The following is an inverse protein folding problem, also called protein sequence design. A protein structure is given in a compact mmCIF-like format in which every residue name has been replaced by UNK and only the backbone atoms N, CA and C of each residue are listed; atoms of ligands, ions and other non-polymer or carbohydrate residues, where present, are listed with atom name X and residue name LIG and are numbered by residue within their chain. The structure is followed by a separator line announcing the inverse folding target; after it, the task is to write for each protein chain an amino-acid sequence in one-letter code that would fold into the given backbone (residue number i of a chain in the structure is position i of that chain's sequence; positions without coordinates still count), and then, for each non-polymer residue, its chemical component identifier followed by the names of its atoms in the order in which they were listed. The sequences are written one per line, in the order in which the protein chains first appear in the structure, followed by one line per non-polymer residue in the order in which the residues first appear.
data_IF_361723715657
#
_entry.id   IF_361723715657
#
_cell.length_a   1.000
_cell.length_b   1.000
_cell.length_c   1.000
_cell.angle_alpha   90.00
_cell.angle_beta   90.00
_cell.angle_gamma   90.00
#
_symmetry.space_group_name_H-M   'P 1'
#
loop_
_entity.id
_entity.type
_entity.pdbx_description
1 polymer ?
#
# COMPACT_ATOMS: atom_id res chain seq x y z
N UNK A 1 -27.26 -19.76 31.79
CA UNK A 1 -26.76 -20.29 30.95
C UNK A 1 -25.45 -20.65 30.27
N UNK A 2 -24.78 -21.58 30.91
CA UNK A 2 -23.12 -21.46 29.99
C UNK A 2 -23.20 -22.11 28.69
N UNK A 3 -23.18 -21.40 27.99
CA UNK A 3 -23.15 -22.30 26.15
C UNK A 3 -21.94 -22.87 26.41
N UNK A 4 -22.57 -24.41 26.74
CA UNK A 4 -21.75 -25.51 26.54
C UNK A 4 -20.69 -25.35 25.63
N UNK A 5 -19.17 -25.56 25.08
CA UNK A 5 -18.60 -25.90 24.60
C UNK A 5 -18.57 -26.99 23.64
N UNK A 6 -19.05 -26.40 22.50
CA UNK A 6 -19.07 -27.73 21.29
C UNK A 6 -17.37 -28.97 21.17
N UNK A 7 -18.24 -30.12 21.13
CA UNK A 7 -17.11 -30.85 21.07
C UNK A 7 -15.61 -30.64 20.30
N UNK A 8 -16.45 -29.71 19.17
CA UNK A 8 -14.97 -29.38 18.14
C UNK A 8 -13.81 -28.15 18.70
N UNK A 9 -14.52 -27.62 19.49
CA UNK A 9 -13.84 -26.47 20.29
C UNK A 9 -12.95 -26.93 21.42
N UNK A 10 -13.33 -27.63 22.79
CA UNK A 10 -12.69 -28.56 23.48
C UNK A 10 -11.34 -29.22 22.33
N UNK A 11 -11.41 -29.94 21.76
CA UNK A 11 -10.53 -30.42 20.54
C UNK A 11 -9.14 -29.38 20.33
N UNK A 12 -10.19 -28.26 19.43
CA UNK A 12 -9.07 -27.08 19.15
C UNK A 12 -8.60 -26.34 20.57
N UNK A 13 -8.66 -26.17 21.36
CA UNK A 13 -8.55 -25.46 22.87
C UNK A 13 -7.09 -26.45 22.99
N UNK A 14 -7.36 -27.84 23.16
CA UNK A 14 -6.47 -29.06 23.44
C UNK A 14 -5.48 -28.96 22.73
N UNK A 15 -5.37 -28.68 21.37
CA UNK A 15 -4.65 -29.01 20.39
C UNK A 15 -3.74 -27.61 20.53
N UNK A 16 -3.90 -26.44 20.56
CA UNK A 16 -3.29 -25.36 20.71
C UNK A 16 -2.61 -24.90 21.96
N UNK A 17 -3.20 -25.47 22.94
CA UNK A 17 -2.68 -25.46 24.39
C UNK A 17 -1.21 -26.70 24.39
N UNK A 18 -1.50 -27.66 23.52
CA UNK A 18 -0.25 -28.43 23.54
C UNK A 18 1.07 -27.95 22.89
N UNK A 19 0.98 -27.73 21.29
CA UNK A 19 1.36 -27.71 20.43
C UNK A 19 1.66 -26.26 19.83
N UNK A 20 0.53 -25.05 20.50
CA UNK A 20 0.97 -23.95 20.45
C UNK A 20 0.21 -23.41 18.71
N UNK A 21 -0.58 -24.45 18.01
CA UNK A 21 -1.01 -24.60 16.49
C UNK A 21 -1.95 -24.93 16.36
N UNK A 22 -3.28 -24.79 16.09
CA UNK A 22 -4.07 -25.48 15.35
C UNK A 22 -4.71 -24.98 14.36
N UNK A 23 -5.41 -26.10 13.09
CA UNK A 23 -5.96 -25.75 12.06
C UNK A 23 -7.00 -24.48 11.71
N UNK A 24 -6.83 -22.95 11.39
CA UNK A 24 -7.71 -22.12 11.31
C UNK A 24 -7.39 -21.42 12.49
N UNK A 25 -6.31 -21.46 13.34
CA UNK A 25 -5.84 -20.22 14.56
C UNK A 25 -5.38 -19.22 13.33
N UNK A 26 -5.80 -18.20 14.10
CA UNK A 26 -5.06 -17.54 13.37
C UNK A 26 -3.60 -16.48 14.09
N UNK A 27 -3.23 -17.29 13.53
CA UNK A 27 -1.69 -17.55 14.37
C UNK A 27 -1.10 -16.65 13.69
N UNK A 28 -1.18 -16.04 12.62
CA UNK A 28 -0.55 -15.69 11.67
C UNK A 28 -0.40 -14.06 11.56
N UNK A 29 -0.72 -13.49 13.26
CA UNK A 29 0.42 -12.39 13.36
C UNK A 29 2.01 -12.57 13.47
N UNK A 30 2.17 -11.97 12.09
CA UNK A 30 3.71 -12.08 11.98
C UNK A 30 4.18 -11.56 12.75
N UNK A 31 4.49 -11.44 14.50
CA UNK A 31 4.96 -10.98 14.75
C UNK A 31 6.33 -9.75 14.17
N UNK A 32 6.10 -8.59 13.98
CA UNK A 32 6.65 -7.86 12.82
C UNK A 32 7.77 -6.92 13.48
N UNK A 33 8.82 -7.94 13.28
CA UNK A 33 10.34 -7.43 13.75
C UNK A 33 10.34 -5.73 14.34
N UNK A 34 10.51 -5.26 14.99
CA UNK A 34 10.30 -3.72 15.29
C UNK A 34 11.84 -3.31 15.13
N UNK A 35 11.97 -3.13 13.81
CA UNK A 35 13.68 -2.29 13.44
C UNK A 35 13.49 -0.88 14.10
N UNK A 36 12.21 -0.14 14.14
CA UNK A 36 12.64 1.05 14.99
C UNK A 36 12.04 1.06 16.47
N UNK A 37 13.04 0.87 17.22
CA UNK A 37 12.68 1.16 18.91
C UNK A 37 12.76 2.84 19.32
N UNK A 38 11.75 2.88 19.96
CA UNK A 38 11.33 4.26 20.62
C UNK A 38 12.74 5.78 20.55
N UNK A 39 13.58 4.79 21.39
CA UNK A 39 14.97 5.26 21.29
C UNK A 39 15.75 5.99 19.63
N UNK A 40 15.63 5.02 19.35
CA UNK A 40 16.03 5.08 17.83
C UNK A 40 15.28 5.94 16.80
N UNK A 41 14.36 6.17 17.32
CA UNK A 41 13.20 7.64 16.56
C UNK A 41 13.30 8.87 17.07
N UNK A 42 13.10 8.44 18.17
CA UNK A 42 13.73 10.20 18.74
C UNK A 42 15.28 10.40 18.65
N UNK A 43 16.10 9.86 18.42
CA UNK A 43 17.63 9.86 18.29
C UNK A 43 17.15 10.56 16.35
N UNK A 44 16.79 10.31 16.00
CA UNK A 44 16.19 10.71 14.59
C UNK A 44 15.92 12.14 14.28
N UNK A 45 14.73 12.19 15.36
CA UNK A 45 14.32 13.70 15.64
C UNK A 45 15.25 14.77 15.81
N UNK A 46 15.87 14.13 16.77
CA UNK A 46 16.90 15.31 17.25
C UNK A 46 17.56 15.46 16.64
N UNK A 47 18.72 14.27 16.16
CA UNK A 47 19.72 14.60 14.84
C UNK A 47 19.16 15.43 13.68
N UNK A 48 17.66 15.41 13.50
CA UNK A 48 16.99 16.11 12.39
C UNK A 48 17.09 17.63 12.67
N UNK A 49 16.71 18.18 14.12
CA UNK A 49 16.12 19.27 14.86
C UNK A 49 17.10 20.21 14.77
N UNK A 50 18.09 19.78 15.27
CA UNK A 50 19.68 19.81 15.89
C UNK A 50 20.48 20.64 14.31
N UNK A 51 20.24 19.79 13.02
CA UNK A 51 20.74 20.37 11.68
C UNK A 51 20.33 21.05 11.16
N UNK A 52 18.99 21.96 12.19
CA UNK A 52 18.27 23.48 11.51
C UNK A 52 18.21 22.87 9.96
N UNK A 53 17.31 22.17 9.90
CA UNK A 53 16.57 21.67 8.50
C UNK A 53 15.98 22.18 7.75
N UNK A 54 16.47 23.02 6.38
CA UNK A 54 15.85 23.33 5.32
C UNK A 54 15.25 23.13 3.71
N UNK A 55 14.30 23.41 3.34
CA UNK A 55 13.57 22.60 2.09
C UNK A 55 15.08 22.33 1.15
N UNK A 56 16.13 23.03 1.27
CA UNK A 56 17.59 22.52 0.26
C UNK A 56 18.12 21.58 0.86
N UNK A 57 18.32 21.92 2.42
CA UNK A 57 18.96 20.73 2.75
C UNK A 57 18.47 19.38 3.44
N UNK A 58 17.58 19.40 3.65
CA UNK A 58 16.45 18.32 4.28
C UNK A 58 16.55 16.98 3.57
N UNK A 59 16.93 17.35 2.38
CA UNK A 59 17.37 15.99 1.95
C UNK A 59 18.88 15.16 2.06
N UNK A 60 19.63 16.07 2.35
CA UNK A 60 21.18 16.07 2.62
C UNK A 60 21.21 15.24 4.28
N UNK A 61 20.48 16.19 5.13
CA UNK A 61 20.62 15.53 6.65
C UNK A 61 19.70 14.06 6.63
N UNK A 62 18.93 13.76 5.69
CA UNK A 62 17.74 12.82 5.72
C UNK A 62 19.12 11.69 5.45
N UNK A 63 20.07 11.86 4.64
CA UNK A 63 20.88 11.10 3.98
C UNK A 63 22.00 10.50 5.20
N UNK A 64 22.40 11.58 5.78
CA UNK A 64 23.66 11.35 6.71
C UNK A 64 23.00 10.60 7.91
N UNK A 65 21.68 10.96 8.17
CA UNK A 65 21.35 10.31 9.43
C UNK A 65 20.90 9.11 9.51
N UNK A 66 20.53 8.74 7.96
CA UNK A 66 20.53 7.34 6.87
C UNK A 66 21.38 6.52 7.49
N UNK A 67 22.95 6.69 7.19
CA UNK A 67 24.05 6.45 6.90
C UNK A 67 24.78 6.60 8.18
N UNK A 68 24.47 7.24 9.60
CA UNK A 68 24.95 7.11 10.87
C UNK A 68 24.06 5.78 11.44
N UNK A 69 22.71 6.03 11.12
CA UNK A 69 21.28 4.77 11.81
C UNK A 69 21.59 3.72 11.16
N UNK A 70 22.41 3.24 10.14
CA UNK A 70 22.25 2.18 9.25
C UNK A 70 20.70 1.66 8.65
N UNK A 71 20.41 2.64 8.07
CA UNK A 71 18.78 2.85 8.16
C UNK A 71 18.94 3.43 6.49
N UNK A 72 17.52 2.75 5.71
CA UNK A 72 17.28 3.20 4.67
C UNK A 72 17.08 5.41 4.70
N UNK A 73 17.56 5.67 3.93
CA UNK A 73 16.51 7.25 3.64
C UNK A 73 15.24 7.53 3.91
N UNK A 74 14.89 6.35 2.67
CA UNK A 74 13.26 6.31 3.16
C UNK A 74 12.29 6.09 4.61
N UNK A 75 13.03 5.33 5.23
CA UNK A 75 13.00 4.64 6.70
C UNK A 75 12.95 5.94 7.36
N UNK A 76 14.04 6.95 7.60
CA UNK A 76 14.15 7.99 7.68
C UNK A 76 13.16 9.04 7.76
N UNK A 77 13.05 9.48 6.59
CA UNK A 77 11.34 10.47 6.47
C UNK A 77 10.04 9.58 6.76
N UNK A 78 10.42 8.38 6.49
CA UNK A 78 8.80 7.75 7.00
C UNK A 78 8.85 7.94 8.72
N UNK A 79 9.68 8.19 9.79
CA UNK A 79 9.95 8.61 10.99
C UNK A 79 9.59 10.02 11.08
N UNK A 80 10.43 10.89 10.29
CA UNK A 80 10.14 12.51 10.29
C UNK A 80 9.21 12.78 10.21
N UNK A 81 8.54 12.00 9.30
CA UNK A 81 7.25 12.56 8.33
C UNK A 81 6.02 11.91 9.54
N UNK A 82 6.53 11.23 10.52
CA UNK A 82 5.38 10.48 11.22
C UNK A 82 5.29 11.48 12.65
N UNK A 83 6.58 11.99 12.78
CA UNK A 83 6.62 12.99 14.17
C UNK A 83 6.06 14.30 13.57
N UNK A 84 5.94 14.71 12.39
CA UNK A 84 5.64 15.53 12.04
C UNK A 84 6.78 16.84 11.86
N UNK A 85 7.79 16.60 11.83
CA UNK A 85 9.15 17.38 11.50
C UNK A 85 9.55 17.45 10.62
N UNK A 86 9.03 16.75 9.15
CA UNK A 86 10.26 16.48 8.07
C UNK A 86 9.78 17.97 7.12
N UNK A 87 10.51 18.31 6.66
CA UNK A 87 10.35 19.86 5.80
C UNK A 87 10.97 18.91 4.11
N UNK A 88 9.71 18.71 3.67
CA UNK A 88 9.94 19.13 2.38
C UNK A 88 10.93 19.55 1.13
N UNK A 89 11.34 19.09 0.21
CA UNK A 89 12.00 20.04 -0.43
C UNK A 89 11.47 21.03 -1.24
N UNK A 90 11.69 22.61 -1.27
CA UNK A 90 10.95 24.00 -1.90
C UNK A 90 11.66 23.48 -3.74
N UNK A 91 10.56 22.42 -4.51
CA UNK A 91 10.61 22.52 -5.77
C UNK A 91 9.89 21.26 -6.05
N UNK A 92 8.64 22.25 -6.24
CA UNK A 92 7.41 21.29 -7.12
C UNK A 92 6.31 21.01 -5.95
N UNK A 93 4.92 21.82 -6.35
CA UNK A 93 4.35 21.03 -6.56
C UNK A 93 4.26 19.69 -7.46
N UNK A 94 3.67 18.55 -6.80
CA UNK A 94 3.79 17.60 -7.24
C UNK A 94 3.90 17.22 -8.60
N UNK A 95 4.57 17.18 -9.67
CA UNK A 95 4.71 17.20 -11.10
C UNK A 95 4.67 15.18 -10.27
N UNK A 96 3.33 14.70 -10.79
CA UNK A 96 3.25 13.06 -11.47
C UNK A 96 4.41 13.10 -11.76
N UNK A 97 5.11 12.03 -11.55
CA UNK A 97 6.34 11.89 -12.07
C UNK A 97 5.79 10.85 -12.71
N UNK A 98 5.39 11.19 -14.04
CA UNK A 98 5.54 10.06 -15.28
C UNK A 98 6.30 8.88 -15.33
N UNK A 99 5.86 8.35 -14.16
CA UNK A 99 6.87 7.07 -14.28
C UNK A 99 5.28 5.90 -15.56
N UNK A 100 6.35 5.96 -16.51
CA UNK A 100 5.88 4.92 -17.60
C UNK A 100 5.19 3.10 -17.00
N UNK A 101 4.93 3.61 -15.52
CA UNK A 101 3.90 2.49 -15.16
C UNK A 101 2.67 3.16 -15.39
N UNK A 102 1.60 2.13 -16.06
CA UNK A 102 0.40 2.41 -16.50
C UNK A 102 -0.77 3.27 -15.35
N UNK A 103 -1.11 4.08 -15.11
CA UNK A 103 -1.82 4.91 -13.97
C UNK A 103 -2.30 4.06 -13.79
N UNK A 104 -2.86 4.06 -12.64
CA UNK A 104 -3.50 2.94 -11.69
C UNK A 104 -4.93 3.21 -11.72
N UNK A 105 -5.43 2.65 -12.95
CA UNK A 105 -6.81 2.72 -13.27
C UNK A 105 -7.22 1.86 -12.27
N UNK A 106 -8.57 2.61 -11.22
CA UNK A 106 -9.61 1.66 -10.96
C UNK A 106 -10.32 0.94 -11.83
N UNK A 107 -10.49 -0.20 -11.23
CA UNK A 107 -11.30 -1.38 -12.05
C UNK A 107 -12.61 -0.59 -12.48
N UNK A 108 -13.59 0.47 -11.85
CA UNK A 108 -14.42 0.76 -12.03
C UNK A 108 -14.58 1.87 -13.00
N UNK A 109 -13.94 2.34 -13.09
CA UNK A 109 -13.57 3.39 -14.46
C UNK A 109 -13.03 3.00 -15.53
N UNK A 110 -11.99 1.40 -15.37
CA UNK A 110 -12.09 0.90 -16.24
C UNK A 110 -13.07 0.30 -17.37
N UNK A 111 -13.70 -0.63 -16.02
CA UNK A 111 -15.58 -1.06 -16.74
C UNK A 111 -16.59 0.06 -17.24
N UNK A 112 -16.47 0.62 -16.99
CA UNK A 112 -17.46 2.14 -17.51
C UNK A 112 -16.66 2.58 -18.75
N UNK A 113 -15.39 2.87 -18.81
CA UNK A 113 -14.97 2.90 -20.19
C UNK A 113 -14.65 1.52 -21.76
N UNK A 114 -14.88 0.90 -21.02
CA UNK A 114 -15.55 -0.65 -21.84
C UNK A 114 -16.86 -0.28 -22.28
N UNK A 115 -17.76 -0.08 -21.37
CA UNK A 115 -19.09 -0.27 -21.73
C UNK A 115 -19.68 1.04 -22.79
N UNK A 116 -19.09 2.28 -22.71
CA UNK A 116 -19.13 3.38 -23.25
C UNK A 116 -18.67 2.80 -24.95
N UNK A 117 -17.02 2.38 -25.13
CA UNK A 117 -17.02 2.01 -26.48
C UNK A 117 -17.34 0.81 -26.80
N UNK A 118 -18.34 -0.27 -26.01
CA UNK A 118 -19.44 -0.77 -26.83
C UNK A 118 -20.50 -0.53 -27.20
N UNK A 119 -20.80 0.63 -26.49
CA UNK A 119 -22.20 1.60 -27.14
C UNK A 119 -21.66 2.16 -28.01
N UNK A 120 -20.75 2.72 -28.28
CA UNK A 120 -19.68 3.84 -29.43
C UNK A 120 -20.00 2.56 -30.86
N UNK A 121 -19.60 1.51 -30.57
CA UNK A 121 -19.71 0.46 -31.71
C UNK A 121 -21.06 -0.14 -32.08
N UNK A 122 -22.19 0.24 -31.45
CA UNK A 122 -23.43 0.10 -31.67
C UNK A 122 -24.06 -1.06 -30.91
N UNK A 123 -23.36 -1.87 -30.08
CA UNK A 123 -23.47 -2.99 -29.64
C UNK A 123 -23.83 -2.26 -28.02
N UNK A 124 -25.11 -3.54 -27.28
CA UNK A 124 -25.54 -3.39 -26.21
C UNK A 124 -24.68 -4.16 -24.87
N UNK A 125 -24.07 -3.17 -24.03
CA UNK A 125 -22.95 -3.73 -23.10
C UNK A 125 -23.74 -4.68 -22.15
N UNK A 126 -22.76 -5.81 -21.88
CA UNK A 126 -23.21 -6.81 -21.51
C UNK A 126 -22.85 -6.68 -19.54
N UNK A 127 -23.44 -5.94 -18.87
CA UNK A 127 -22.76 -5.23 -17.61
C UNK A 127 -22.46 -6.42 -16.68
N UNK A 128 -22.91 -7.50 -16.65
CA UNK A 128 -23.21 -8.71 -15.64
C UNK A 128 -21.73 -9.49 -16.40
N UNK A 129 -21.21 -9.48 -17.37
CA UNK A 129 -20.20 -9.50 -17.84
C UNK A 129 -18.96 -8.99 -17.84
N UNK A 130 -19.31 -7.58 -17.73
CA UNK A 130 -18.14 -6.35 -17.65
C UNK A 130 -18.15 -6.41 -15.78
N UNK A 131 -18.29 -6.31 -15.53
CA UNK A 131 -18.34 -6.82 -13.65
C UNK A 131 -17.30 -7.48 -13.44
N UNK A 132 -17.56 -8.80 -14.12
CA UNK A 132 -16.58 -9.88 -14.06
C UNK A 132 -14.91 -9.35 -14.31
N UNK A 133 -14.90 -8.92 -15.30
CA UNK A 133 -13.70 -8.52 -16.05
C UNK A 133 -12.94 -7.59 -14.96
N UNK A 134 -11.18 -7.99 -14.87
CA UNK A 134 -10.28 -7.58 -14.37
C UNK A 134 -10.52 -6.17 -14.98
N UNK A 135 -9.72 -4.78 -14.34
CA UNK A 135 -9.63 -3.57 -14.45
C UNK A 135 -8.31 -3.26 -15.98
N UNK A 136 -6.95 -4.25 -15.65
CA UNK A 136 -6.75 -4.30 -17.10
C UNK A 136 -7.33 -5.30 -18.13
N UNK A 137 -8.02 -6.19 -18.10
CA UNK A 137 -8.96 -6.93 -19.12
C UNK A 137 -10.12 -5.71 -19.72
N UNK A 138 -10.72 -5.14 -19.44
CA UNK A 138 -11.45 -4.08 -19.34
C UNK A 138 -10.77 -3.31 -20.75
N UNK A 139 -9.81 -2.84 -20.20
CA UNK A 139 -8.40 -1.81 -20.70
C UNK A 139 -8.37 -2.08 -22.16
N UNK A 140 -7.91 -3.65 -22.19
CA UNK A 140 -7.43 -4.23 -23.44
C UNK A 140 -8.44 -4.57 -24.02
N UNK A 141 -9.58 -4.95 -23.95
CA UNK A 141 -11.03 -5.20 -24.80
C UNK A 141 -11.49 -3.75 -25.53
N UNK A 142 -11.32 -2.63 -24.36
CA UNK A 142 -11.46 -1.42 -24.73
C UNK A 142 -10.69 -0.53 -26.18
N UNK A 143 -9.67 -0.76 -26.13
CA UNK A 143 -8.36 -0.67 -27.46
C UNK A 143 -8.39 -1.65 -28.42
N UNK A 144 -8.70 -2.75 -28.19
CA UNK A 144 -9.40 -3.27 -29.48
C UNK A 144 -10.26 -3.28 -30.17
N UNK A 145 -11.17 -3.28 -29.43
CA UNK A 145 -12.73 -2.46 -30.36
C UNK A 145 -12.46 -0.97 -30.92
N UNK A 146 -11.59 0.42 -30.04
CA UNK A 146 -11.60 1.24 -30.45
C UNK A 146 -10.66 1.05 -31.85
N UNK A 147 -9.42 0.08 -31.47
CA UNK A 147 -8.65 -0.11 -32.87
C UNK A 147 -9.54 -0.50 -34.12
N UNK A 148 -10.89 -1.34 -33.93
CA UNK A 148 -11.24 -1.64 -34.85
C UNK A 148 -12.49 -1.05 -35.35
N UNK A 149 -12.94 0.19 -34.93
CA UNK A 149 -14.22 0.97 -34.86
C UNK A 149 -12.80 2.60 -35.70
N UNK A 150 -12.06 2.57 -35.63
CA UNK A 150 -11.00 3.79 -36.23
C UNK A 150 -10.71 3.77 -38.03
#
# INVERSE_FOLDING_TARGET
MKKGFVLGERFYLSQLNATGKCFGCNSNKRRKRVAWTDEKRELVQTMYEDAEPTPETSVEIVQSIAEEVEETPNGVRMVLTKAGVYIKKAGGASSKKDSDKPARVSKEDSQRALSAAISDAGQEPDEDIIVKLTGKAAIYLKDVIQAINS
#
